data_IF_918730306958
#
_entry.id   IF_918730306958
#
_cell.length_a   1.000
_cell.length_b   1.000
_cell.length_c   1.000
_cell.angle_alpha   90.00
_cell.angle_beta   90.00
_cell.angle_gamma   90.00
#
_symmetry.space_group_name_H-M   'P 1'
#
loop_
_entity.id
_entity.type
_entity.pdbx_description
1 polymer ?
#
# COMPACT_ATOMS: atom_id res chain seq x y z
N UNK A 1 -17.10 14.23 5.10
CA UNK A 1 -17.45 13.34 4.14
C UNK A 1 -17.57 14.30 3.02
N UNK A 2 -17.14 13.36 2.07
CA UNK A 2 -17.41 14.34 0.41
C UNK A 2 -18.18 13.39 -0.24
N UNK A 3 -18.56 14.41 -1.19
CA UNK A 3 -19.49 13.35 -2.43
C UNK A 3 -18.07 13.13 -3.84
N UNK A 4 -19.21 12.01 -4.59
CA UNK A 4 -18.40 11.90 -5.62
C UNK A 4 -18.57 12.92 -6.73
N UNK A 5 -19.90 14.02 -6.66
CA UNK A 5 -19.92 15.10 -7.40
C UNK A 5 -18.93 16.01 -7.28
N UNK A 6 -18.12 16.29 -5.44
CA UNK A 6 -17.07 17.16 -5.47
C UNK A 6 -15.94 16.98 -6.05
N UNK A 7 -15.61 16.06 -6.15
CA UNK A 7 -14.30 14.97 -6.85
C UNK A 7 -14.54 15.04 -8.29
N UNK A 8 -15.54 14.65 -8.84
CA UNK A 8 -15.88 15.02 -10.18
C UNK A 8 -15.76 16.41 -10.98
N UNK A 9 -16.29 16.88 -9.57
CA UNK A 9 -16.07 18.88 -10.02
C UNK A 9 -14.90 18.72 -10.04
N UNK A 10 -14.02 18.80 -9.31
CA UNK A 10 -12.77 19.06 -9.41
C UNK A 10 -11.91 18.08 -10.46
N UNK A 11 -12.15 16.91 -11.16
CA UNK A 11 -11.56 16.45 -12.41
C UNK A 11 -12.05 17.38 -13.50
N UNK A 12 -13.25 17.35 -13.46
CA UNK A 12 -13.67 18.31 -14.89
C UNK A 12 -13.01 19.36 -15.11
N UNK A 13 -13.10 20.19 -13.68
CA UNK A 13 -12.45 21.65 -13.51
C UNK A 13 -10.30 21.76 -14.33
N UNK A 14 -9.90 20.46 -13.80
CA UNK A 14 -8.06 19.90 -14.63
C UNK A 14 -8.00 18.71 -14.66
N UNK A 15 -8.34 18.37 -15.86
CA UNK A 15 -8.74 16.95 -16.07
C UNK A 15 -7.07 15.88 -16.18
N UNK A 16 -6.50 17.12 -17.27
CA UNK A 16 -4.86 16.87 -17.13
C UNK A 16 -4.07 15.85 -15.61
N UNK A 17 -4.62 17.54 -14.50
CA UNK A 17 -3.87 17.19 -13.79
C UNK A 17 -4.40 15.45 -12.69
N UNK A 18 -5.65 15.68 -13.08
CA UNK A 18 -6.48 14.68 -12.20
C UNK A 18 -5.90 13.01 -12.39
N UNK A 19 -5.54 12.99 -13.80
CA UNK A 19 -4.96 11.56 -14.38
C UNK A 19 -3.72 11.35 -14.58
N UNK A 20 -2.93 12.97 -14.50
CA UNK A 20 -1.61 12.80 -14.07
C UNK A 20 -1.13 11.86 -13.11
N UNK A 21 -2.15 13.03 -11.90
CA UNK A 21 -1.60 12.87 -10.37
C UNK A 21 -2.23 10.91 -10.19
N UNK A 22 -3.35 10.31 -10.82
CA UNK A 22 -3.62 9.34 -10.58
C UNK A 22 -2.75 8.41 -11.14
N UNK A 23 -2.58 8.38 -12.16
CA UNK A 23 -0.79 7.71 -12.48
C UNK A 23 0.43 7.68 -11.50
N UNK A 24 0.72 8.97 -11.42
CA UNK A 24 1.79 9.18 -10.15
C UNK A 24 1.90 8.24 -9.07
N UNK A 25 0.65 8.49 -8.38
CA UNK A 25 0.20 7.74 -6.75
C UNK A 25 0.00 6.56 -7.38
N UNK A 26 -0.65 6.01 -8.36
CA UNK A 26 -0.36 4.52 -9.09
C UNK A 26 1.10 3.90 -9.20
N UNK A 27 1.81 4.78 -10.06
CA UNK A 27 3.11 4.38 -10.35
C UNK A 27 4.09 4.19 -9.10
N UNK A 28 3.78 4.84 -8.31
CA UNK A 28 4.55 4.76 -7.14
C UNK A 28 4.26 3.20 -6.30
N UNK A 29 2.62 3.33 -6.20
CA UNK A 29 2.45 2.00 -5.67
C UNK A 29 2.94 0.72 -6.12
N UNK A 30 3.01 0.70 -7.92
CA UNK A 30 2.98 -0.65 -8.59
C UNK A 30 4.90 -0.78 -8.41
N UNK A 31 6.17 0.40 -8.44
CA UNK A 31 7.30 0.09 -7.72
C UNK A 31 7.18 -0.19 -6.50
N UNK A 32 6.61 0.01 -5.60
CA UNK A 32 6.60 -0.28 -4.25
C UNK A 32 6.64 -1.76 -4.37
N UNK A 33 5.15 -2.21 -4.69
CA UNK A 33 4.97 -3.58 -5.28
C UNK A 33 5.74 -4.68 -6.24
N UNK A 34 6.17 -3.70 -6.87
CA UNK A 34 7.64 -4.20 -8.20
C UNK A 34 8.77 -5.16 -6.84
N UNK A 35 9.03 -3.80 -6.04
CA UNK A 35 10.73 -3.83 -5.32
C UNK A 35 9.83 -4.91 -4.26
N UNK A 36 8.57 -4.95 -3.52
CA UNK A 36 8.65 -5.69 -2.65
C UNK A 36 8.92 -8.07 -3.10
N UNK A 37 7.88 -7.89 -4.26
CA UNK A 37 7.90 -9.01 -5.26
C UNK A 37 9.39 -9.50 -5.59
N UNK A 38 9.88 -8.29 -6.03
CA UNK A 38 12.05 -8.71 -5.98
C UNK A 38 12.05 -9.54 -5.16
N UNK A 39 11.70 -8.20 -3.81
CA UNK A 39 12.73 -9.49 -2.73
C UNK A 39 12.08 -10.64 -2.25
N UNK A 40 10.50 -10.43 -2.30
CA UNK A 40 10.17 -12.03 -1.99
C UNK A 40 10.38 -13.18 -2.77
N UNK A 41 10.80 -12.99 -4.34
CA UNK A 41 11.75 -14.21 -4.93
C UNK A 41 12.95 -14.50 -5.23
N UNK A 42 13.28 -13.08 -4.34
CA UNK A 42 15.34 -13.34 -4.30
C UNK A 42 16.09 -13.73 -3.38
N UNK A 43 15.02 -13.02 -2.33
CA UNK A 43 15.41 -13.09 -0.76
C UNK A 43 14.84 -13.57 -0.16
N UNK A 44 13.37 -14.65 -0.47
CA UNK A 44 12.50 -15.69 -0.10
C UNK A 44 12.17 -14.39 1.09
N UNK A 45 11.98 -13.42 1.30
CA UNK A 45 11.77 -12.15 2.32
C UNK A 45 10.86 -11.17 2.06
N UNK A 46 9.65 -10.90 2.29
CA UNK A 46 8.71 -9.71 2.29
C UNK A 46 9.19 -8.62 3.23
N UNK A 47 9.24 -7.31 2.71
CA UNK A 47 9.83 -5.88 2.99
C UNK A 47 8.53 -5.42 3.95
N UNK A 48 7.39 -6.31 3.80
CA UNK A 48 6.24 -5.97 4.49
C UNK A 48 5.82 -7.44 5.00
N UNK A 49 4.42 -6.57 6.45
CA UNK A 49 4.29 -7.29 7.13
C UNK A 49 3.28 -8.28 7.04
N UNK A 50 2.45 -9.55 7.07
CA UNK A 50 1.65 -10.27 7.07
C UNK A 50 -0.11 -9.49 7.29
N UNK A 51 -0.15 -8.92 7.89
CA UNK A 51 -0.90 -7.73 8.50
C UNK A 51 -1.35 -6.62 7.27
N UNK A 52 -0.03 -6.40 6.46
CA UNK A 52 -0.39 -5.21 5.79
C UNK A 52 -0.26 -5.45 4.63
N UNK A 53 0.00 -6.94 4.46
CA UNK A 53 -0.69 -7.59 3.15
C UNK A 53 -2.45 -7.86 3.20
N UNK A 54 -2.84 -8.11 4.25
CA UNK A 54 -4.21 -8.41 4.57
C UNK A 54 -4.92 -7.20 4.18
N UNK A 55 -4.75 -5.79 4.60
CA UNK A 55 -4.88 -4.48 4.33
C UNK A 55 -5.34 -4.11 3.53
N UNK A 56 -4.05 -4.33 2.62
CA UNK A 56 -3.65 -3.96 1.20
C UNK A 56 -4.97 -4.75 0.11
N UNK A 57 -4.86 -6.10 0.57
CA UNK A 57 -5.81 -6.68 -0.26
C UNK A 57 -7.46 -6.45 -0.23
N UNK A 58 -8.12 -5.48 1.06
CA UNK A 58 -8.85 -5.32 1.38
C UNK A 58 -9.34 -4.21 0.58
N UNK A 59 -8.33 -3.29 0.79
CA UNK A 59 -8.40 -1.89 -0.53
C UNK A 59 -8.45 -1.99 -1.71
N UNK A 60 -7.56 -3.09 -2.38
CA UNK A 60 -7.50 -3.21 -3.38
C UNK A 60 -8.35 -4.24 -4.38
N UNK A 61 -9.65 -4.69 -3.52
CA UNK A 61 -11.05 -5.11 -3.67
C UNK A 61 -11.92 -4.32 -3.65
N UNK A 62 -11.81 -3.31 -2.89
CA UNK A 62 -12.70 -2.26 -2.52
C UNK A 62 -12.72 -1.72 -3.31
N UNK A 63 -11.21 -0.91 -3.83
CA UNK A 63 -10.81 -0.12 -5.23
C UNK A 63 -11.71 -0.75 -6.15
N UNK A 64 -11.14 -1.99 -6.84
CA UNK A 64 -11.59 -2.70 -7.40
C UNK A 64 -13.55 -2.01 -8.26
N UNK A 65 -13.92 -3.15 -7.23
CA UNK A 65 -15.33 -2.78 -7.14
C UNK A 65 -15.99 -1.20 -7.37
N UNK A 66 -15.32 -0.52 -6.13
CA UNK A 66 -16.16 0.82 -6.35
C UNK A 66 -15.77 1.85 -7.89
N UNK A 67 -14.14 1.64 -8.19
CA UNK A 67 -14.47 1.95 -9.69
C UNK A 67 -14.72 1.80 -10.54
N UNK A 68 -15.48 0.01 -10.81
CA UNK A 68 -16.16 0.01 -11.88
C UNK A 68 -17.52 0.11 -11.24
N UNK A 69 -18.00 0.24 -9.83
CA UNK A 69 -19.03 0.88 -10.09
C UNK A 69 -19.30 2.52 -10.62
N UNK A 70 -18.08 3.69 -10.40
CA UNK A 70 -18.08 4.51 -10.19
C UNK A 70 -18.07 4.88 -11.69
N UNK A 71 -17.66 3.85 -12.77
CA UNK A 71 -17.31 3.73 -14.53
C UNK A 71 -18.74 3.79 -14.63
N UNK A 72 -19.49 2.72 -14.48
CA UNK A 72 -21.19 2.37 -14.73
C UNK A 72 -21.97 3.64 -14.36
N UNK A 73 -21.59 4.28 -13.37
CA UNK A 73 -22.71 5.57 -13.05
C UNK A 73 -21.99 6.47 -14.08
N UNK A 74 -20.91 7.02 -13.81
CA UNK A 74 -20.31 8.55 -14.21
C UNK A 74 -19.88 8.56 -15.56
N UNK A 75 -19.47 7.23 -16.28
CA UNK A 75 -18.58 7.06 -17.75
C UNK A 75 -17.46 7.44 -17.66
N UNK A 76 -16.82 8.13 -16.30
CA UNK A 76 -15.86 8.26 -17.02
C UNK A 76 -14.53 7.39 -16.91
N UNK A 77 -13.44 7.52 -17.91
CA UNK A 77 -12.79 6.36 -18.37
C UNK A 77 -11.45 5.69 -17.47
N UNK A 78 -11.42 6.89 -17.01
CA UNK A 78 -10.08 6.72 -15.74
C UNK A 78 -10.89 5.89 -14.85
N UNK A 79 -11.59 5.68 -14.53
CA UNK A 79 -12.41 5.03 -13.46
C UNK A 79 -11.97 3.28 -13.69
N UNK A 80 -12.16 3.24 -14.67
CA UNK A 80 -12.32 1.49 -15.22
C UNK A 80 -10.56 1.38 -15.55
N UNK A 81 -9.46 2.51 -15.85
CA UNK A 81 -8.37 2.13 -15.87
C UNK A 81 -7.76 2.23 -14.38
N UNK A 82 -7.79 2.65 -13.37
CA UNK A 82 -7.70 2.59 -12.10
C UNK A 82 -8.01 0.97 -11.35
N UNK A 83 -9.40 0.86 -12.14
CA UNK A 83 -10.21 -0.85 -11.51
C UNK A 83 -9.27 -1.84 -12.39
N UNK A 84 -8.61 -1.45 -13.33
CA UNK A 84 -7.67 -2.81 -13.71
C UNK A 84 -6.07 -2.79 -12.70
N UNK A 85 -5.72 -1.27 -12.66
CA UNK A 85 -4.59 -1.43 -12.18
C UNK A 85 -5.12 -1.87 -10.06
N UNK A 86 -5.77 -1.77 -10.24
CA UNK A 86 -6.50 -2.63 -8.43
C UNK A 86 -6.33 -4.01 -8.29
N UNK A 87 -7.08 -4.24 -9.87
CA UNK A 87 -7.19 -5.96 -10.37
C UNK A 87 -5.91 -6.70 -10.14
N UNK A 88 -4.67 -5.63 -10.93
CA UNK A 88 -2.86 -6.29 -10.70
C UNK A 88 -3.04 -6.02 -9.35
N UNK A 89 -3.46 -5.80 -8.58
CA UNK A 89 -2.80 -5.82 -6.87
C UNK A 89 -3.46 -6.39 -6.20
N UNK A 90 -4.65 -6.87 -6.35
CA UNK A 90 -5.15 -7.81 -5.81
C UNK A 90 -4.12 -9.52 -6.18
N UNK A 91 -3.92 -9.98 -7.81
CA UNK A 91 -3.18 -10.85 -7.92
C UNK A 91 -1.73 -10.79 -7.43
N UNK A 92 -1.47 -9.46 -7.19
CA UNK A 92 -0.02 -9.75 -6.36
C UNK A 92 0.12 -9.70 -4.98
N UNK A 93 -1.03 -9.49 -4.24
CA UNK A 93 -1.39 -9.86 -3.06
C UNK A 93 -2.01 -11.62 -2.66
N UNK A 94 -2.34 -12.06 -3.77
CA UNK A 94 -2.25 -13.62 -4.03
C UNK A 94 -1.36 -13.90 -4.00
N UNK A 95 -0.31 -13.66 -5.11
CA UNK A 95 1.20 -14.31 -4.86
C UNK A 95 1.62 -13.86 -3.80
N UNK A 96 1.55 -12.48 -3.00
CA UNK A 96 2.64 -12.67 -1.65
C UNK A 96 2.19 -13.31 -0.54
N UNK A 97 0.53 -14.33 -0.52
CA UNK A 97 0.35 -14.87 0.50
C UNK A 97 0.50 -16.27 -0.04
N UNK A 98 1.25 -16.90 -1.16
CA UNK A 98 1.44 -18.08 -1.35
C UNK A 98 2.80 -17.92 -1.33
N UNK A 99 3.69 -16.66 -1.05
CA UNK A 99 5.03 -16.62 -0.67
C UNK A 99 5.08 -16.55 0.86
N UNK A 100 3.99 -16.02 1.37
CA UNK A 100 3.93 -15.81 2.76
C UNK A 100 3.86 -17.39 3.17
N UNK A 101 3.15 -17.99 2.43
CA UNK A 101 2.98 -19.87 3.33
C UNK A 101 4.16 -20.42 2.73
N UNK A 102 4.65 -20.63 1.33
CA UNK A 102 5.52 -21.24 1.22
C UNK A 102 7.27 -20.76 1.98
N UNK A 103 7.48 -19.51 1.70
CA UNK A 103 8.91 -18.99 2.26
C UNK A 103 8.69 -18.66 3.70
N UNK A 104 7.49 -17.87 4.16
CA UNK A 104 7.90 -16.96 5.45
C UNK A 104 7.34 -17.45 6.48
N UNK A 105 6.12 -18.91 6.42
CA UNK A 105 5.31 -19.44 7.08
C UNK A 105 5.81 -19.16 8.74
N UNK A 106 7.21 -19.91 8.49
CA UNK A 106 7.55 -19.99 10.43
C UNK A 106 8.07 -18.43 10.51
N UNK A 107 8.65 -17.43 9.87
CA UNK A 107 9.11 -16.19 10.23
C UNK A 107 6.93 -15.72 10.84
N UNK A 108 6.42 -15.43 9.61
CA UNK A 108 5.18 -14.98 10.20
C UNK A 108 4.42 -15.50 11.30
N UNK A 109 4.27 -17.28 11.69
CA UNK A 109 3.45 -17.62 12.38
C UNK A 109 3.93 -18.52 13.34
N UNK A 110 5.17 -19.08 13.47
CA UNK A 110 5.78 -19.93 13.74
C UNK A 110 6.18 -19.51 15.41
N UNK A 111 6.27 -18.27 15.94
CA UNK A 111 5.95 -17.83 17.04
C UNK A 111 4.56 -18.24 18.18
N UNK A 112 3.69 -18.40 17.54
CA UNK A 112 2.56 -19.32 18.09
C UNK A 112 2.50 -20.87 18.07
N UNK A 113 3.68 -21.50 17.92
CA UNK A 113 3.35 -22.71 17.90
C UNK A 113 4.42 -23.18 18.83
N UNK A 114 4.95 -22.69 19.88
CA UNK A 114 6.10 -22.72 20.89
C UNK A 114 7.90 -23.34 20.38
N UNK A 115 7.88 -23.13 18.78
CA UNK A 115 9.31 -23.71 18.80
C UNK A 115 8.85 -24.71 17.89
N UNK A 116 7.73 -25.50 17.51
CA UNK A 116 7.30 -25.70 16.67
C UNK A 116 7.24 -25.65 15.45
N UNK A 117 7.56 -26.17 14.03
CA UNK A 117 7.87 -26.05 13.06
C UNK A 117 5.79 -26.07 12.27
N UNK A 118 5.24 -24.75 11.90
CA UNK A 118 3.90 -24.34 11.11
C UNK A 118 3.93 -25.46 10.09
N UNK A 119 2.86 -25.87 10.03
CA UNK A 119 2.78 -26.82 8.70
C UNK A 119 1.86 -25.94 8.02
N UNK A 120 2.19 -26.15 6.52
CA UNK A 120 1.70 -25.60 5.11
C UNK A 120 0.11 -25.57 5.55
N UNK A 121 -0.81 -26.20 5.71
CA UNK A 121 -2.39 -26.49 6.16
C UNK A 121 -2.56 -25.45 6.72
N UNK A 122 -2.02 -25.12 8.10
CA UNK A 122 -2.06 -24.32 8.47
C UNK A 122 -1.88 -22.51 8.25
N UNK A 123 -0.58 -22.48 7.76
CA UNK A 123 -0.04 -21.36 7.46
C UNK A 123 -1.68 -21.19 6.58
N UNK A 124 -1.87 -21.98 5.61
CA UNK A 124 -3.15 -21.42 5.11
C UNK A 124 -4.37 -20.79 5.02
N UNK A 125 -4.84 -21.73 6.33
CA UNK A 125 -5.81 -21.43 6.66
C UNK A 125 -5.86 -19.90 7.93
N UNK A 126 -4.68 -19.84 8.17
CA UNK A 126 -4.46 -18.89 8.91
C UNK A 126 -4.37 -17.57 7.75
N UNK A 127 -3.69 -17.42 6.82
CA UNK A 127 -3.22 -16.72 5.61
C UNK A 127 -4.67 -16.12 5.04
N UNK A 128 -5.50 -17.42 4.56
CA UNK A 128 -6.35 -16.65 4.47
C UNK A 128 -7.91 -16.15 4.88
N UNK A 129 -7.80 -16.51 6.60
CA UNK A 129 -8.71 -16.07 7.85
C UNK A 129 -8.28 -14.86 7.46
N UNK A 130 -6.60 -13.81 7.54
CA UNK A 130 -6.00 -12.88 7.62
C UNK A 130 -6.37 -11.99 6.52
N UNK A 131 -6.69 -12.23 5.40
CA UNK A 131 -7.04 -11.61 4.29
C UNK A 131 -8.24 -11.61 4.31
N UNK A 132 -9.23 -12.75 4.57
CA UNK A 132 -10.68 -12.08 4.91
C UNK A 132 -11.27 -11.37 5.93
N UNK A 133 -10.67 -10.98 7.13
CA UNK A 133 -10.62 -10.62 8.05
C UNK A 133 -10.33 -8.58 7.95
N UNK A 134 -9.20 -8.55 6.90
CA UNK A 134 -8.65 -7.72 6.60
C UNK A 134 -9.46 -7.08 5.52
N UNK A 135 -10.15 -7.74 4.65
CA UNK A 135 -10.68 -7.40 3.56
C UNK A 135 -12.24 -6.88 4.18
N UNK A 136 -13.04 -7.62 5.29
CA UNK A 136 -13.83 -7.06 6.01
C UNK A 136 -13.93 -6.03 6.60
N UNK A 137 -12.64 -5.44 7.68
CA UNK A 137 -12.32 -4.77 8.39
C UNK A 137 -12.00 -3.47 7.37
N UNK A 138 -11.21 -3.10 6.06
CA UNK A 138 -11.40 -2.17 5.30
C UNK A 138 -12.72 -1.90 4.75
N UNK A 139 -13.63 -2.75 4.53
CA UNK A 139 -14.85 -2.58 4.02
C UNK A 139 -15.48 -1.66 4.89
N UNK A 140 -15.67 -2.09 6.02
CA UNK A 140 -16.01 -1.83 7.63
C UNK A 140 -15.98 -0.51 7.68
N UNK A 141 -14.44 0.23 8.07
CA UNK A 141 -14.43 1.00 8.56
C UNK A 141 -14.19 2.43 6.76
N UNK A 142 -14.31 1.94 5.71
CA UNK A 142 -14.77 2.84 4.39
C UNK A 142 -16.35 3.29 5.45
N UNK A 143 -17.37 2.36 5.37
CA UNK A 143 -18.47 2.44 5.65
C UNK A 143 -18.18 3.45 6.80
N UNK A 144 -17.95 2.85 7.85
CA UNK A 144 -18.25 3.87 8.92
C UNK A 144 -17.48 5.47 8.87
N UNK A 145 -16.65 5.52 7.57
CA UNK A 145 -16.15 7.16 7.72
C UNK A 145 -16.69 7.92 6.63
N UNK A 146 -17.57 7.20 5.88
CA UNK A 146 -18.32 7.67 5.20
C UNK A 146 -17.32 7.51 3.71
N UNK A 147 -16.21 7.14 3.39
CA UNK A 147 -15.60 7.67 2.64
C UNK A 147 -15.81 6.67 0.58
N UNK A 148 -16.42 7.74 0.41
CA UNK A 148 -17.22 7.56 -0.99
C UNK A 148 -16.80 6.89 -1.99
N UNK A 149 -15.43 7.52 -2.00
CA UNK A 149 -14.56 6.86 -3.50
C UNK A 149 -13.09 6.20 -2.37
N UNK A 150 -13.28 6.01 -1.56
CA UNK A 150 -12.05 5.09 -0.67
C UNK A 150 -10.92 5.85 -0.85
N UNK A 151 -10.40 7.06 -0.67
CA UNK A 151 -9.37 7.99 -1.91
C UNK A 151 -8.79 8.28 -0.03
N UNK A 152 -9.40 8.19 1.27
CA UNK A 152 -9.33 8.69 2.26
C UNK A 152 -8.49 7.40 3.18
N UNK A 153 -8.73 5.95 2.56
CA UNK A 153 -8.01 5.32 3.00
C UNK A 153 -7.23 4.72 2.18
N UNK A 154 -7.07 5.08 0.91
CA UNK A 154 -6.18 5.05 0.13
C UNK A 154 -4.66 6.02 0.45
N UNK A 155 -5.23 7.39 1.05
CA UNK A 155 -3.72 7.82 1.42
C UNK A 155 -3.71 6.79 2.88
N UNK A 156 -4.16 6.47 3.63
CA UNK A 156 -3.58 5.89 4.63
C UNK A 156 -2.52 4.52 4.26
N UNK A 157 -3.06 3.93 3.44
CA UNK A 157 -1.91 2.62 2.71
C UNK A 157 -0.61 3.28 2.34
N UNK A 158 -0.54 4.49 2.03
CA UNK A 158 0.83 5.00 1.52
C UNK A 158 0.91 5.80 2.83
N UNK A 159 0.45 6.22 3.84
CA UNK A 159 1.12 6.44 5.28
C UNK A 159 1.42 5.14 6.36
N UNK A 160 0.60 3.85 6.16
CA UNK A 160 1.38 2.81 6.36
C UNK A 160 2.55 2.59 6.00
N UNK A 161 2.86 2.43 5.14
CA UNK A 161 4.35 2.07 3.71
C UNK A 161 4.81 3.30 4.53
N UNK A 162 4.90 4.41 4.94
CA UNK A 162 5.98 5.35 5.43
C UNK A 162 6.51 5.32 7.55
N UNK A 163 5.88 4.65 7.70
CA UNK A 163 5.70 4.37 9.01
C UNK A 163 6.20 2.66 8.97
N UNK A 164 6.48 1.42 8.48
CA UNK A 164 6.37 0.12 8.74
C UNK A 164 7.38 -0.37 7.87
N UNK A 165 7.83 0.16 6.95
CA UNK A 165 8.77 -0.03 5.90
C UNK A 165 10.21 -0.25 6.49
N UNK A 166 10.65 0.66 7.79
CA UNK A 166 11.85 1.02 8.18
C UNK A 166 11.65 0.16 9.06
N UNK A 167 10.70 -0.07 10.13
CA UNK A 167 10.93 -1.12 11.22
C UNK A 167 11.23 -2.47 10.40
N UNK A 168 10.64 -2.99 9.43
CA UNK A 168 10.56 -4.13 8.79
C UNK A 168 12.02 -4.23 8.65
N UNK A 169 12.92 -3.21 7.87
CA UNK A 169 14.19 -2.92 7.37
C UNK A 169 15.06 -3.44 8.48
N UNK A 170 14.34 -3.00 10.16
CA UNK A 170 15.83 -2.75 11.11
C UNK A 170 15.62 -4.44 11.72
N UNK A 171 14.39 -4.77 11.50
CA UNK A 171 14.33 -6.45 11.93
C UNK A 171 14.97 -7.29 10.91
N UNK A 172 15.32 -7.21 9.58
CA UNK A 172 16.05 -8.12 8.80
C UNK A 172 17.77 -7.26 9.71
N UNK A 173 17.75 -6.31 9.54
CA UNK A 173 19.06 -6.52 10.05
C UNK A 173 20.75 -5.80 9.10
N UNK A 174 19.70 -6.42 8.10
CA UNK A 174 20.62 -6.37 6.82
C UNK A 174 19.61 -5.70 5.52
N UNK A 175 20.90 -5.21 4.55
CA UNK A 175 20.63 -4.79 3.59
C UNK A 175 20.25 -5.75 2.20
N UNK A 176 19.57 -6.03 2.06
CA UNK A 176 18.93 -6.63 1.10
C UNK A 176 18.93 -6.33 -0.54
N UNK A 177 18.93 -7.10 -1.53
CA UNK A 177 18.46 -6.00 -3.18
C UNK A 177 16.75 -5.91 -3.00
N UNK A 178 16.84 -4.84 -3.43
CA UNK A 178 15.27 -3.96 -3.31
C UNK A 178 15.17 -3.21 -2.14
N UNK A 179 15.87 -3.26 -1.60
CA UNK A 179 15.58 -2.30 0.05
C UNK A 179 15.66 -0.59 -0.51
N UNK A 180 16.60 -0.22 -1.14
CA UNK A 180 16.92 0.85 -1.45
C UNK A 180 16.06 1.25 -2.42
N UNK A 181 15.68 0.56 -3.86
CA UNK A 181 14.41 0.88 -4.18
C UNK A 181 13.46 1.20 -3.60
N UNK A 182 13.08 0.58 -2.72
CA UNK A 182 11.48 0.35 -2.13
C UNK A 182 11.29 1.69 -1.24
N UNK A 183 13.24 1.97 -0.52
CA UNK A 183 12.62 3.42 0.18
C UNK A 183 12.56 4.54 -0.33
N UNK A 184 13.95 4.62 -1.47
CA UNK A 184 12.82 5.81 -2.43
C UNK A 184 11.90 5.78 -2.69
N UNK A 185 10.90 4.85 -3.22
CA UNK A 185 9.50 4.70 -3.72
C UNK A 185 8.49 5.18 -2.41
N UNK A 186 8.98 4.77 -1.11
CA UNK A 186 8.22 4.99 -0.32
C UNK A 186 8.65 6.39 -0.05
N UNK A 187 9.75 7.18 0.06
CA UNK A 187 9.67 8.82 -0.02
C UNK A 187 8.87 9.41 -0.38
N UNK A 188 9.15 9.30 -2.04
CA UNK A 188 8.83 9.78 -3.35
C UNK A 188 7.29 9.35 -3.19
N UNK A 189 6.33 8.67 -3.04
CA UNK A 189 5.10 8.03 -2.60
C UNK A 189 4.40 8.92 -1.62
N UNK A 190 4.98 9.00 -0.77
CA UNK A 190 4.72 9.41 0.76
C UNK A 190 4.64 11.19 0.54
N UNK A 191 5.81 11.92 -0.10
CA UNK A 191 5.42 13.56 -0.61
C UNK A 191 4.63 14.02 -1.26
N UNK A 192 4.79 13.08 -2.35
CA UNK A 192 3.29 13.30 -3.72
C UNK A 192 2.05 12.60 -2.72
N UNK A 193 1.71 12.10 -1.75
CA UNK A 193 0.56 11.63 -0.94
C UNK A 193 0.37 13.20 -0.15
N UNK A 194 0.86 13.44 0.81
CA UNK A 194 0.55 14.68 1.48
C UNK A 194 1.21 15.93 1.19
N UNK A 195 1.57 16.10 -0.40
CA UNK A 195 1.92 17.78 -1.09
C UNK A 195 0.16 18.16 -0.83
N UNK A 196 0.34 19.51 -0.71
CA UNK A 196 -0.37 20.68 -1.18
C UNK A 196 -1.56 20.07 -1.84
N UNK A 197 -2.62 20.90 -1.86
CA UNK A 197 -3.63 20.98 -2.92
C UNK A 197 -3.03 21.68 -4.14
N UNK A 198 -2.94 21.24 -5.41
CA UNK A 198 -2.71 21.72 -6.46
C UNK A 198 -1.41 21.09 -7.15
N UNK A 199 -1.17 20.10 -5.96
CA UNK A 199 0.51 19.34 -6.05
C UNK A 199 0.26 17.82 -6.16
N UNK A 200 -0.51 17.90 -4.67
CA UNK A 200 -0.89 16.33 -4.31
C UNK A 200 -2.06 15.99 -4.90
N UNK A 201 -2.18 14.45 -5.46
CA UNK A 201 -3.42 13.98 -5.83
C UNK A 201 -4.74 14.18 -4.43
N UNK A 202 -4.35 13.64 -3.07
CA UNK A 202 -5.56 13.72 -2.51
C UNK A 202 -5.83 14.69 -1.69
N UNK A 203 -4.72 15.76 -1.16
CA UNK A 203 -5.24 17.25 -0.82
C UNK A 203 -6.20 17.89 -2.20
N UNK A 204 -6.03 17.28 -3.32
CA UNK A 204 -6.56 18.14 -4.37
C UNK A 204 -7.39 18.05 -4.78
N UNK A 205 -8.12 16.71 -4.46
CA UNK A 205 -9.45 15.90 -4.67
C UNK A 205 -10.25 15.77 -3.60
N UNK A 206 -9.89 15.60 -2.66
CA UNK A 206 -10.60 15.68 -1.52
C UNK A 206 -10.63 16.84 -0.55
N UNK A 207 -11.75 17.57 -0.84
CA UNK A 207 -11.31 18.82 0.46
C UNK A 207 -11.19 18.95 1.78
N UNK A 208 -11.49 17.63 2.43
CA UNK A 208 -11.81 17.27 3.56
C UNK A 208 -9.96 16.64 4.18
N UNK A 209 -9.36 16.68 3.05
CA UNK A 209 -7.90 16.24 3.43
C UNK A 209 -6.68 17.73 3.26
N UNK A 210 -7.49 18.86 2.63
CA UNK A 210 -6.75 19.69 2.67
C UNK A 210 -6.98 20.17 4.09
N UNK A 211 -6.04 19.88 5.48
CA UNK A 211 -6.40 20.69 6.23
C UNK A 211 -4.89 20.41 7.44
N UNK A 212 -4.61 21.54 8.66
CA UNK A 212 -3.34 21.20 8.80
C UNK A 212 -3.25 20.26 9.78
N UNK A 213 -3.86 19.46 9.55
CA UNK A 213 -3.74 17.54 10.37
C UNK A 213 -3.67 16.76 9.55
N UNK A 214 -4.20 16.69 8.54
CA UNK A 214 -3.95 15.91 7.14
C UNK A 214 -2.01 16.32 6.97
N UNK A 215 -1.78 17.48 6.75
CA UNK A 215 -0.28 18.10 6.44
C UNK A 215 0.61 17.47 7.72
N UNK A 216 0.33 17.67 9.03
CA UNK A 216 0.82 17.22 9.93
C UNK A 216 1.27 15.98 10.26
N UNK A 217 -0.01 14.57 9.51
CA UNK A 217 0.55 13.17 9.51
C UNK A 217 1.92 13.19 8.84
N UNK A 218 1.70 13.97 7.54
CA UNK A 218 2.31 14.17 6.26
C UNK A 218 3.72 13.89 6.64
N UNK A 219 3.89 15.34 7.49
CA UNK A 219 5.07 15.44 7.95
C UNK A 219 6.40 14.30 9.17
N UNK A 220 5.11 13.72 9.43
CA UNK A 220 5.44 12.61 10.45
C UNK A 220 5.99 11.02 9.41
N UNK A 221 5.42 11.26 8.25
CA UNK A 221 5.27 10.35 7.72
C UNK A 221 6.84 9.95 6.74
N UNK A 222 6.79 11.67 6.27
CA UNK A 222 7.53 12.45 5.57
C UNK A 222 9.29 11.26 6.40
N UNK A 223 9.41 12.40 7.68
CA UNK A 223 10.28 12.13 8.65
C UNK A 223 10.33 10.35 8.43
N UNK A 224 9.74 9.42 8.72
CA UNK A 224 9.85 7.89 9.00
C UNK A 224 10.34 7.48 7.49
N UNK A 225 9.78 7.94 6.25
CA UNK A 225 9.93 7.34 5.28
C UNK A 225 11.52 8.01 4.81
N UNK A 226 11.92 9.47 5.13
CA UNK A 226 13.39 9.89 5.50
C UNK A 226 13.88 8.80 5.80
N UNK A 227 13.36 8.37 7.35
CA UNK A 227 14.39 6.84 8.19
C UNK A 227 14.50 5.60 7.55
N UNK A 228 13.82 6.01 6.86
CA UNK A 228 13.98 4.39 5.71
C UNK A 228 14.91 4.45 4.73
N UNK A 229 15.08 5.23 4.54
CA UNK A 229 15.95 5.54 2.92
C UNK A 229 17.40 5.64 3.70
N UNK A 230 17.62 6.40 4.72
CA UNK A 230 18.86 6.49 5.48
C UNK A 230 19.34 5.38 5.88
N UNK A 231 18.64 3.87 6.79
CA UNK A 231 18.48 2.78 7.01
C UNK A 231 18.74 2.07 5.90
N UNK A 232 18.61 2.03 4.91
CA UNK A 232 18.55 1.42 3.11
C UNK A 232 19.90 1.53 2.83
N UNK A 233 20.73 2.48 3.13
CA UNK A 233 21.79 3.06 3.06
C UNK A 233 22.73 2.78 4.07
N UNK A 234 22.78 2.53 5.49
CA UNK A 234 23.43 2.45 6.60
C UNK A 234 23.28 1.38 6.76
N UNK A 235 22.29 0.16 6.80
CA UNK A 235 22.32 -1.01 6.98
C UNK A 235 23.75 -2.15 6.10
N UNK A 236 24.01 -3.23 6.67
CA UNK A 236 25.32 -4.16 6.45
C UNK A 236 25.06 -4.97 5.07
N UNK A 237 25.45 -4.31 4.12
CA UNK A 237 25.41 -5.46 2.96
C UNK A 237 25.21 -6.99 3.36
N UNK A 238 24.50 -7.75 2.81
CA UNK A 238 24.88 -9.09 2.53
C UNK A 238 25.88 -9.54 1.66
N UNK A 239 27.66 -10.03 2.37
CA UNK A 239 28.44 -10.11 1.32
C UNK A 239 27.88 -11.34 0.59
N UNK A 240 27.78 -11.03 -0.71
CA UNK A 240 27.32 -12.46 -1.75
C UNK A 240 28.88 -13.30 -1.33
N UNK A 241 28.10 -14.76 -1.00
CA UNK A 241 28.89 -15.56 -1.18
C UNK A 241 29.61 -15.96 -2.55
N UNK A 242 30.84 -16.22 -2.93
CA UNK A 242 30.80 -16.40 -4.32
C UNK A 242 30.39 -17.39 -4.76
#
# INVERSE_FOLDING_TARGET
MYTIDQVMQVIYANPMFAVTASFITYGFGFVQYGASMFMQVRNRRCPFYFWMHCWYFGHDITFSLLFHQWFVEIGYWLFEVLCVGCMCFVLIEIFSLYQSVRNERQEIWGGYYAGRAISERSAWMRGIAGYAIGALLFCCIRLIIGDVMCLILMASTNAILALMVHFRSEEFGIREPGTILLAWATLLGTVFTFAPKGIGFFATLIAPLNTPAYYAIGVLCVACSVRAVWLAHTLPTVRQRP
#
